data_IF_021070911885
#
_entry.id   IF_021070911885
#
_cell.length_a   1.000
_cell.length_b   1.000
_cell.length_c   1.000
_cell.angle_alpha   90.00
_cell.angle_beta   90.00
_cell.angle_gamma   90.00
#
_symmetry.space_group_name_H-M   'P 1'
#
loop_
_entity.id
_entity.type
_entity.pdbx_description
1 polymer ?
#
# COMPACT_ATOMS: atom_id res chain seq x y z
N UNK A 1 2.29 -3.42 -15.45
CA UNK A 1 1.20 -3.04 -16.16
C UNK A 1 0.74 -1.66 -14.78
N UNK A 2 1.64 -0.65 -14.59
CA UNK A 2 1.65 0.31 -13.87
C UNK A 2 0.34 1.16 -14.94
N UNK A 3 -0.72 1.68 -14.44
CA UNK A 3 -1.67 2.16 -15.02
C UNK A 3 -1.33 3.22 -14.79
N UNK A 4 -0.61 4.51 -15.10
CA UNK A 4 -0.43 5.34 -14.61
C UNK A 4 -1.61 6.16 -13.59
N UNK A 5 -1.46 6.89 -12.73
CA UNK A 5 -2.71 7.01 -11.63
C UNK A 5 -3.01 8.05 -11.90
N UNK A 6 -2.55 9.22 -13.12
CA UNK A 6 -3.69 10.12 -13.91
C UNK A 6 -4.84 9.20 -14.98
N UNK A 7 -3.84 8.16 -15.71
CA UNK A 7 -4.99 6.68 -16.59
C UNK A 7 -6.58 6.58 -15.57
N UNK A 8 -5.75 5.53 -14.30
CA UNK A 8 -6.98 5.43 -13.22
C UNK A 8 -7.81 6.23 -12.67
N UNK A 9 -7.46 7.52 -12.77
CA UNK A 9 -8.23 8.77 -12.06
C UNK A 9 -9.27 9.42 -13.22
N UNK A 10 -8.37 9.45 -14.52
CA UNK A 10 -9.21 9.92 -16.20
C UNK A 10 -10.45 8.91 -16.29
N UNK A 11 -10.10 7.44 -16.31
CA UNK A 11 -10.77 6.52 -16.44
C UNK A 11 -12.32 6.66 -15.31
N UNK A 12 -11.92 6.89 -14.41
CA UNK A 12 -13.34 7.00 -13.61
C UNK A 12 -13.97 8.15 -13.24
N UNK A 13 -13.26 9.25 -13.54
CA UNK A 13 -14.57 10.33 -13.33
C UNK A 13 -14.96 10.57 -14.78
N UNK A 14 -14.61 9.69 -15.92
CA UNK A 14 -14.49 10.16 -17.64
C UNK A 14 -15.93 10.67 -17.84
N UNK A 15 -16.93 10.35 -17.42
CA UNK A 15 -18.78 10.68 -17.42
C UNK A 15 -18.77 12.14 -16.57
N UNK A 16 -17.99 12.22 -15.42
CA UNK A 16 -18.04 13.43 -14.44
C UNK A 16 -17.59 14.68 -15.46
N UNK A 17 -16.35 14.23 -16.23
CA UNK A 17 -16.18 16.04 -16.25
C UNK A 17 -16.47 16.50 -17.48
N UNK A 18 -17.86 16.31 -18.06
CA UNK A 18 -18.65 16.84 -18.40
C UNK A 18 -19.78 17.70 -18.16
N UNK A 19 -19.92 17.45 -16.88
CA UNK A 19 -20.55 18.22 -15.70
C UNK A 19 -20.10 19.22 -15.37
N UNK A 20 -21.60 20.45 -14.50
CA UNK A 20 -20.42 21.17 -14.29
C UNK A 20 -19.62 21.44 -13.02
N UNK A 21 -18.76 22.71 -12.80
CA UNK A 21 -17.55 22.33 -12.00
C UNK A 21 -18.23 21.68 -10.48
N UNK A 22 -19.22 22.34 -9.93
CA UNK A 22 -19.84 21.38 -8.31
C UNK A 22 -20.06 20.72 -8.51
N UNK A 23 -21.22 19.97 -9.90
CA UNK A 23 -21.28 18.38 -9.39
C UNK A 23 -20.06 17.52 -10.19
N UNK A 24 -19.07 17.64 -10.46
CA UNK A 24 -17.92 17.44 -10.99
C UNK A 24 -16.82 16.98 -9.46
N UNK A 25 -16.89 18.31 -8.71
CA UNK A 25 -16.14 17.99 -7.43
C UNK A 25 -17.20 17.15 -6.39
N UNK A 26 -18.46 17.34 -6.40
CA UNK A 26 -19.53 16.54 -5.47
C UNK A 26 -19.44 15.12 -6.04
N UNK A 27 -19.38 14.76 -7.30
CA UNK A 27 -18.99 13.50 -7.84
C UNK A 27 -17.48 12.84 -7.28
N UNK A 28 -16.42 13.42 -7.15
CA UNK A 28 -14.78 13.40 -6.99
C UNK A 28 -14.62 13.10 -5.35
N UNK A 29 -15.84 13.69 -4.49
CA UNK A 29 -15.77 13.73 -3.16
C UNK A 29 -16.39 12.31 -2.54
N UNK A 30 -17.58 11.86 -3.21
CA UNK A 30 -18.69 11.22 -2.74
C UNK A 30 -18.10 9.57 -3.68
N UNK A 31 -17.09 9.99 -4.70
CA UNK A 31 -16.09 8.76 -5.12
C UNK A 31 -15.13 8.69 -3.56
N UNK A 32 -13.99 9.43 -3.37
CA UNK A 32 -13.11 9.15 -2.09
C UNK A 32 -14.15 8.94 -1.12
N UNK A 33 -14.96 9.36 -0.95
CA UNK A 33 -16.15 8.97 0.91
C UNK A 33 -16.72 7.02 0.14
N UNK A 34 -16.66 6.79 -0.71
CA UNK A 34 -17.22 5.48 -0.83
C UNK A 34 -15.79 4.75 -0.71
N UNK A 35 -14.68 5.29 -1.12
CA UNK A 35 -13.56 4.13 -1.57
C UNK A 35 -12.48 4.40 0.01
N UNK A 36 -12.81 5.56 0.94
CA UNK A 36 -12.28 5.53 2.07
C UNK A 36 -12.91 4.44 3.04
N UNK A 37 -14.54 4.54 2.80
CA UNK A 37 -15.58 3.60 3.57
C UNK A 37 -14.99 2.49 3.25
N UNK A 38 -14.99 2.11 1.87
CA UNK A 38 -14.64 0.62 1.55
C UNK A 38 -13.38 0.33 2.57
N UNK A 39 -12.02 0.71 2.19
CA UNK A 39 -10.97 0.60 2.81
C UNK A 39 -11.01 0.25 4.31
N UNK A 40 -11.66 1.51 4.89
CA UNK A 40 -11.91 1.43 6.28
C UNK A 40 -12.70 0.41 6.98
N UNK A 41 -14.05 -0.18 6.31
CA UNK A 41 -14.53 -1.75 6.51
C UNK A 41 -13.93 -2.80 6.97
N UNK A 42 -12.85 -2.67 5.73
CA UNK A 42 -11.72 -3.81 5.37
C UNK A 42 -10.61 -3.57 6.39
N UNK A 43 -10.11 -2.53 6.86
CA UNK A 43 -9.03 -2.37 7.33
C UNK A 43 -9.58 -3.07 8.79
N UNK A 44 -11.05 -2.32 9.29
CA UNK A 44 -11.81 -3.08 10.48
C UNK A 44 -12.12 -4.34 10.83
N UNK A 45 -12.37 -5.12 9.63
CA UNK A 45 -12.38 -6.71 9.26
C UNK A 45 -11.15 -7.80 9.24
N UNK A 46 -10.00 -6.70 8.97
CA UNK A 46 -8.74 -7.39 8.82
C UNK A 46 -8.07 -7.62 10.57
N UNK A 47 -7.44 -9.24 10.71
CA UNK A 47 -7.15 -9.23 12.11
C UNK A 47 -5.35 -9.53 12.14
N UNK A 48 -4.94 -9.13 11.16
CA UNK A 48 -3.64 -9.76 10.96
C UNK A 48 -2.73 -8.55 11.41
N UNK A 49 -1.55 -8.34 11.13
CA UNK A 49 -0.46 -7.63 11.70
C UNK A 49 -0.75 -6.56 10.14
N UNK A 50 -0.74 -7.13 9.34
CA UNK A 50 -0.80 -6.23 8.13
C UNK A 50 -2.46 -6.30 7.46
N UNK A 51 -2.24 -5.25 6.48
CA UNK A 51 -3.30 -5.42 5.85
C UNK A 51 -3.56 -6.35 5.19
N UNK A 52 -4.94 -7.29 4.99
CA UNK A 52 -5.21 -8.66 4.09
C UNK A 52 -4.36 -8.98 3.39
N UNK A 53 -4.95 -8.28 2.42
CA UNK A 53 -3.77 -8.12 0.89
C UNK A 53 -2.40 -8.45 1.27
N UNK A 54 -1.96 -7.99 1.93
CA UNK A 54 0.16 -7.95 2.01
C UNK A 54 0.07 -9.62 3.14
N UNK A 55 -0.98 -9.32 4.01
CA UNK A 55 -0.50 -10.54 4.62
C UNK A 55 -0.41 -11.96 4.05
N UNK A 56 -1.87 -11.95 3.05
CA UNK A 56 -2.06 -12.91 2.34
C UNK A 56 -0.44 -13.19 1.44
N UNK A 57 -0.33 -11.93 0.91
CA UNK A 57 0.97 -11.86 0.18
C UNK A 57 1.89 -12.52 0.75
N UNK A 58 2.27 -12.13 1.48
CA UNK A 58 3.74 -12.61 2.92
C UNK A 58 3.22 -14.12 3.12
N UNK A 59 2.73 -14.76 2.92
CA UNK A 59 1.98 -16.34 3.77
C UNK A 59 2.61 -16.52 2.45
N UNK A 60 2.19 -16.54 1.32
CA UNK A 60 2.51 -17.08 0.11
C UNK A 60 3.79 -17.26 0.15
N UNK A 61 4.36 -16.12 -0.09
CA UNK A 61 6.17 -15.93 -0.03
C UNK A 61 6.87 -16.54 1.22
N UNK A 62 6.67 -16.72 2.13
CA UNK A 62 6.98 -17.49 3.37
C UNK A 62 7.01 -19.16 3.15
N UNK A 63 6.06 -19.43 2.54
CA UNK A 63 5.52 -20.76 2.09
C UNK A 63 6.83 -21.09 1.28
N UNK A 64 6.64 -20.22 -0.31
CA UNK A 64 7.91 -20.34 -1.13
C UNK A 64 9.40 -20.02 -0.23
N UNK A 65 9.66 -19.46 0.59
CA UNK A 65 10.75 -18.86 1.30
C UNK A 65 11.12 -20.68 1.58
N UNK A 66 10.53 -21.63 1.88
CA UNK A 66 10.86 -22.73 2.76
C UNK A 66 12.01 -23.53 1.97
N UNK A 67 11.59 -23.84 0.47
CA UNK A 67 12.28 -24.53 -0.19
C UNK A 67 13.66 -24.06 -0.46
N UNK A 68 14.05 -22.65 -0.09
CA UNK A 68 15.21 -21.66 -0.26
C UNK A 68 16.18 -22.10 0.41
N UNK A 69 17.78 -22.35 0.28
CA UNK A 69 18.55 -22.54 1.26
C UNK A 69 19.37 -21.66 1.23
N UNK A 70 19.68 -20.98 2.71
CA UNK A 70 20.34 -19.88 3.14
C UNK A 70 21.79 -20.15 3.51
N UNK A 71 22.31 -19.53 3.40
CA UNK A 71 23.92 -19.58 3.92
C UNK A 71 24.66 -18.30 4.34
N UNK A 72 24.68 -17.97 5.82
CA UNK A 72 25.15 -16.88 6.36
C UNK A 72 26.32 -15.97 6.25
N UNK A 73 26.75 -15.45 5.31
CA UNK A 73 28.18 -14.29 5.42
C UNK A 73 28.66 -13.55 6.53
N UNK A 74 27.47 -12.87 7.41
CA UNK A 74 27.51 -12.60 8.74
C UNK A 74 25.93 -12.32 9.78
N UNK A 75 26.03 -12.04 10.51
CA UNK A 75 24.52 -11.54 11.23
C UNK A 75 23.66 -10.98 10.03
N UNK A 76 23.87 -9.98 9.89
CA UNK A 76 23.09 -9.35 8.65
C UNK A 76 22.73 -9.69 7.44
N UNK A 77 23.92 -10.29 6.94
CA UNK A 77 23.97 -10.21 5.27
C UNK A 77 23.91 -12.33 5.25
N UNK A 78 22.97 -12.29 4.07
CA UNK A 78 23.02 -13.80 3.35
C UNK A 78 22.57 -13.59 2.55
N UNK A 79 23.17 -14.76 1.88
CA UNK A 79 23.29 -15.62 0.58
C UNK A 79 22.64 -16.74 0.61
N UNK A 80 20.74 -16.19 -0.15
CA UNK A 80 19.78 -17.65 -0.36
C UNK A 80 19.87 -17.98 -1.96
N UNK A 81 20.20 -19.14 -1.82
CA UNK A 81 19.74 -20.34 -3.27
C UNK A 81 18.93 -20.38 -3.76
N UNK A 82 17.75 -19.99 -4.66
CA UNK A 82 16.97 -19.90 -5.31
C UNK A 82 16.93 -20.68 -6.60
N UNK A 83 16.93 -22.26 -6.50
CA UNK A 83 17.17 -23.28 -7.97
C UNK A 83 19.08 -22.75 -8.29
N UNK A 84 19.37 -21.95 -9.50
CA UNK A 84 20.52 -21.94 -9.81
C UNK A 84 21.27 -20.61 -9.40
N UNK A 85 20.19 -19.39 -9.35
CA UNK A 85 20.35 -18.13 -8.92
C UNK A 85 20.49 -17.82 -7.44
N UNK A 86 21.19 -17.18 -7.00
CA UNK A 86 21.71 -16.60 -6.07
C UNK A 86 21.54 -14.81 -5.45
N UNK A 87 20.95 -15.09 -3.99
CA UNK A 87 20.52 -13.45 -3.69
C UNK A 87 21.00 -12.81 -3.08
N UNK A 88 21.50 -12.27 -2.71
CA UNK A 88 22.46 -11.45 -1.49
C UNK A 88 20.76 -10.29 -0.79
N UNK A 89 20.96 -10.70 0.54
CA UNK A 89 19.62 -10.20 1.65
C UNK A 89 20.95 -9.46 2.63
N UNK A 90 20.39 -8.86 2.95
CA UNK A 90 20.72 -7.35 4.21
C UNK A 90 19.80 -7.02 4.64
N UNK A 91 19.49 -7.70 5.98
CA UNK A 91 18.27 -7.55 6.79
C UNK A 91 18.35 -6.21 7.51
N UNK A 92 19.79 -5.75 7.99
CA UNK A 92 19.72 -4.48 8.87
C UNK A 92 19.12 -3.45 8.23
N UNK A 93 19.93 -3.21 6.61
CA UNK A 93 19.42 -2.37 5.28
C UNK A 93 18.14 -2.77 4.82
N UNK A 94 17.51 -3.52 5.05
CA UNK A 94 16.35 -4.30 4.50
C UNK A 94 16.45 -4.34 2.71
N UNK A 95 17.54 -4.98 2.69
CA UNK A 95 17.90 -5.10 0.86
C UNK A 95 18.15 -6.00 0.84
N UNK A 96 17.34 -6.25 -0.80
CA UNK A 96 17.86 -8.07 -1.31
C UNK A 96 18.16 -8.01 -3.21
N UNK A 97 19.16 -8.23 -3.41
CA UNK A 97 19.34 -7.94 -5.00
C UNK A 97 18.60 -8.44 -6.04
N UNK A 98 17.18 -8.93 -5.35
CA UNK A 98 16.34 -9.24 -6.16
C UNK A 98 15.45 -7.95 -6.56
N UNK A 99 15.65 -6.66 -5.86
CA UNK A 99 14.95 -5.56 -5.78
C UNK A 99 13.33 -5.06 -5.31
N UNK A 100 12.91 -6.50 -4.76
CA UNK A 100 11.60 -6.02 -4.29
C UNK A 100 11.80 -5.77 -3.18
N UNK A 101 12.26 -6.10 -2.19
CA UNK A 101 12.59 -5.88 -0.58
C UNK A 101 12.14 -4.01 -0.44
N UNK A 102 13.35 -3.61 -0.79
CA UNK A 102 13.65 -2.35 -0.83
C UNK A 102 12.66 -1.02 -2.24
N UNK A 103 12.13 -2.25 -2.82
CA UNK A 103 10.68 -1.62 -3.56
C UNK A 103 9.63 -1.43 -3.00
N UNK A 104 8.97 -2.60 -2.15
CA UNK A 104 7.51 -3.10 -1.82
C UNK A 104 8.01 -2.85 -0.20
N UNK A 105 9.13 -2.22 0.30
CA UNK A 105 9.60 -2.06 1.49
C UNK A 105 8.89 -3.49 2.79
N UNK A 106 8.44 -4.13 1.71
CA UNK A 106 8.34 -5.63 2.15
C UNK A 106 9.47 -6.56 2.30
N UNK A 107 9.53 -7.80 3.39
CA UNK A 107 10.29 -8.95 2.91
C UNK A 107 9.88 -9.94 1.76
N UNK A 108 10.67 -9.99 0.78
CA UNK A 108 10.76 -10.34 -0.47
C UNK A 108 10.96 -12.32 0.07
N UNK A 109 10.39 -13.08 -0.96
CA UNK A 109 10.78 -14.48 -0.62
C UNK A 109 12.41 -14.75 -0.08
N UNK A 110 13.41 -14.16 -0.82
CA UNK A 110 14.98 -13.98 -0.13
C UNK A 110 14.98 -13.48 1.25
N UNK A 111 14.56 -12.88 1.78
CA UNK A 111 14.25 -11.82 2.85
C UNK A 111 13.38 -12.81 3.92
N UNK A 112 12.40 -13.31 3.57
CA UNK A 112 11.82 -14.09 4.11
C UNK A 112 12.74 -15.37 4.44
N UNK A 113 13.33 -16.19 3.73
CA UNK A 113 14.27 -17.16 4.17
C UNK A 113 14.95 -16.82 4.72
N UNK A 114 16.02 -15.37 4.79
CA UNK A 114 17.20 -15.13 5.51
C UNK A 114 16.81 -15.17 6.92
N UNK A 115 15.44 -14.49 7.48
CA UNK A 115 14.15 -14.34 8.36
C UNK A 115 14.32 -15.51 9.41
N UNK A 116 13.97 -16.22 8.47
CA UNK A 116 13.54 -18.08 8.83
C UNK A 116 14.99 -18.51 9.25
N UNK A 117 15.65 -18.12 8.83
CA UNK A 117 17.48 -19.03 8.94
C UNK A 117 17.99 -18.10 10.78
N UNK A 118 17.05 -16.44 10.75
CA UNK A 118 17.75 -16.24 11.58
C UNK A 118 16.79 -16.62 13.26
N UNK A 119 15.99 -17.28 12.95
CA UNK A 119 14.48 -17.45 13.63
C UNK A 119 14.01 -16.31 14.26
N UNK A 120 13.93 -15.43 13.14
CA UNK A 120 13.18 -13.93 13.20
C UNK A 120 11.82 -13.66 12.50
N UNK A 121 10.54 -13.04 13.01
CA UNK A 121 9.67 -12.72 12.79
C UNK A 121 9.86 -11.49 11.97
N UNK A 122 8.64 -11.56 10.82
CA UNK A 122 9.11 -10.37 9.73
C UNK A 122 8.52 -9.03 10.15
N UNK A 123 7.91 -8.97 10.97
CA UNK A 123 6.63 -7.88 11.30
C UNK A 123 7.98 -6.43 11.63
N UNK A 124 8.98 -6.69 12.42
CA UNK A 124 9.61 -5.22 12.23
C UNK A 124 11.21 -4.92 11.13
N UNK A 125 10.77 -5.72 9.99
CA UNK A 125 11.15 -5.64 8.60
C UNK A 125 9.84 -5.07 7.51
N UNK A 126 8.56 -5.30 7.62
CA UNK A 126 7.65 -4.80 7.43
C UNK A 126 8.05 -2.77 7.39
N UNK A 127 7.49 -2.38 6.19
CA UNK A 127 7.00 -0.88 6.21
C UNK A 127 5.66 -0.70 6.97
N UNK A 128 5.52 0.42 8.07
CA UNK A 128 4.37 0.57 8.73
C UNK A 128 2.83 1.00 7.56
N UNK A 129 3.41 1.52 6.65
CA UNK A 129 2.39 2.04 5.95
C UNK A 129 1.11 0.52 5.31
N UNK A 130 1.82 -0.12 5.49
CA UNK A 130 1.02 -1.82 4.90
C UNK A 130 0.48 -2.27 6.60
N UNK A 131 0.54 -2.05 7.63
CA UNK A 131 0.05 -2.19 9.32
C UNK A 131 -1.17 -2.00 9.14
N UNK A 132 -1.87 -3.00 10.01
CA UNK A 132 -3.61 -2.55 10.29
C UNK A 132 -3.81 -1.59 10.59
N UNK A 133 -3.30 -1.33 11.61
CA UNK A 133 -3.20 0.08 12.60
C UNK A 133 -3.01 1.59 11.60
N UNK A 134 -2.02 1.19 10.90
CA UNK A 134 -1.59 2.23 9.49
C UNK A 134 -3.41 2.73 8.97
N UNK A 135 -3.70 1.56 8.30
CA UNK A 135 -4.29 1.74 7.24
C UNK A 135 -5.93 2.12 8.28
N UNK A 136 -6.43 1.79 9.79
CA UNK A 136 -7.20 2.25 10.45
C UNK A 136 -6.70 3.99 10.27
N UNK A 137 -5.89 4.19 10.92
CA UNK A 137 -5.44 5.50 11.04
C UNK A 137 -5.86 6.32 9.87
N UNK A 138 -5.44 6.11 9.05
CA UNK A 138 -5.19 6.70 7.51
C UNK A 138 -7.20 6.83 6.81
N UNK A 139 -7.80 5.84 6.78
CA UNK A 139 -9.06 5.64 6.77
C UNK A 139 -9.99 6.20 7.68
N UNK A 140 -10.17 6.51 8.92
CA UNK A 140 -10.48 6.86 10.45
C UNK A 140 -10.80 8.90 9.32
N UNK A 141 -9.93 9.21 9.08
CA UNK A 141 -10.18 10.77 8.37
C UNK A 141 -11.30 11.04 7.72
N UNK A 142 -12.50 11.71 8.23
CA UNK A 142 -13.18 11.94 6.87
C UNK A 142 -13.69 12.59 6.05
N UNK A 143 -13.84 12.26 4.89
CA UNK A 143 -14.08 13.28 3.18
C UNK A 143 -14.91 14.11 4.14
N UNK A 144 -14.27 15.66 3.75
CA UNK A 144 -15.23 16.57 3.94
C UNK A 144 -16.49 16.97 3.24
N UNK A 145 -17.80 16.99 3.50
CA UNK A 145 -18.51 17.52 3.10
C UNK A 145 -18.77 18.66 2.18
N UNK A 146 -19.08 18.83 1.05
CA UNK A 146 -19.55 20.24 -0.01
C UNK A 146 -20.43 21.24 0.69
N UNK A 147 -19.93 22.26 1.19
CA UNK A 147 -21.18 22.87 1.55
C UNK A 147 -22.51 23.30 0.64
N UNK A 148 -23.31 23.55 0.79
CA UNK A 148 -24.70 23.75 -0.38
C UNK A 148 -24.04 25.31 -0.55
N UNK A 149 -24.33 25.25 -2.00
CA UNK A 149 -23.94 26.59 -2.68
C UNK A 149 -24.36 27.85 -2.23
N UNK A 150 -25.74 27.87 -1.78
CA UNK A 150 -26.39 29.02 -1.08
C UNK A 150 -25.63 29.48 0.16
N UNK A 151 -24.51 28.75 0.68
CA UNK A 151 -24.00 28.80 1.90
C UNK A 151 -22.42 29.22 1.68
N UNK A 152 -22.05 29.67 0.09
CA UNK A 152 -20.70 29.85 -0.36
C UNK A 152 -20.69 31.26 0.24
N UNK A 153 -19.58 32.14 0.80
CA UNK A 153 -18.96 33.14 0.31
C UNK A 153 -18.08 33.20 -1.25
N UNK A 154 -18.94 33.68 -2.05
CA UNK A 154 -18.65 33.96 -3.27
C UNK A 154 -17.84 35.40 -3.65
N UNK A 155 -16.45 35.80 -3.93
CA UNK A 155 -16.12 36.98 -3.95
C UNK A 155 -17.05 38.07 -4.81
N UNK A 156 -17.06 39.36 -4.37
CA UNK A 156 -18.08 39.90 -5.71
C UNK A 156 -17.44 39.59 -7.24
N UNK A 157 -16.06 39.54 -6.93
CA UNK A 157 -15.17 39.72 -8.73
C UNK A 157 -15.38 38.67 -9.49
N UNK A 158 -15.97 37.57 -8.58
CA UNK A 158 -16.31 36.07 -9.47
C UNK A 158 -18.21 36.45 -9.73
N UNK A 159 -18.89 37.27 -9.44
CA UNK A 159 -20.57 37.25 -9.80
C UNK A 159 -20.50 38.11 -11.09
N UNK A 160 -19.84 39.30 -11.03
CA UNK A 160 -19.88 39.97 -12.28
C UNK A 160 -19.05 39.95 -13.70
N UNK A 161 -19.15 38.35 -14.09
CA UNK A 161 -19.08 38.12 -15.21
C UNK A 161 -20.28 37.19 -15.69
#
# INVERSE_FOLDING_TARGET
>A
MTSNIAESLNAVIKDARELPIFDLLEYMRTLLERWTNEKLLKAKGTFTFLGSKFNKELENNRTLSQKLRVRASTDHIHTVLDGVKRYIVCLENKKCSCGQFQLEELPCVHALAALRHRNETYENYCSLYYTRESLLRTYEIPVNLLLDESKWNVPQHILMR
#
